data_IF_582581724348
#
_entry.id   IF_582581724348
#
_cell.length_a   1.000
_cell.length_b   1.000
_cell.length_c   1.000
_cell.angle_alpha   90.00
_cell.angle_beta   90.00
_cell.angle_gamma   90.00
#
_symmetry.space_group_name_H-M   'P 1'
#
loop_
_entity.id
_entity.type
_entity.pdbx_description
1 polymer ?
#
# COMPACT_ATOMS: atom_id res chain seq x y z
N UNK A 1 14.22 16.40 20.27
CA UNK A 1 13.49 17.45 20.01
C UNK A 1 12.21 17.18 21.18
N UNK A 2 12.27 18.01 21.86
CA UNK A 2 11.01 18.01 22.42
C UNK A 2 9.41 17.40 22.11
N UNK A 3 8.81 16.62 22.59
CA UNK A 3 7.58 16.28 21.65
C UNK A 3 6.82 17.37 22.23
N UNK A 4 6.37 17.94 21.18
CA UNK A 4 5.14 19.27 21.07
C UNK A 4 4.28 18.35 21.55
N UNK A 5 3.64 18.09 23.53
CA UNK A 5 2.25 17.57 22.96
C UNK A 5 1.09 18.63 22.79
N UNK A 6 0.98 18.21 21.72
CA UNK A 6 -0.23 19.36 20.77
C UNK A 6 -1.14 19.33 21.59
N UNK A 7 -1.71 17.93 22.21
CA UNK A 7 -3.19 17.43 23.12
C UNK A 7 -3.03 18.51 24.14
N UNK A 8 -1.87 18.75 24.57
CA UNK A 8 -1.74 19.48 26.34
C UNK A 8 -1.92 20.49 26.04
N UNK A 9 -1.38 21.22 24.91
CA UNK A 9 -1.53 22.48 24.55
C UNK A 9 -2.85 23.54 24.11
N UNK A 10 -3.57 22.27 23.82
CA UNK A 10 -5.16 22.14 23.55
C UNK A 10 -5.80 22.39 24.70
N UNK A 11 -5.84 21.48 25.66
CA UNK A 11 -6.68 21.46 26.92
C UNK A 11 -5.89 22.19 27.86
N UNK A 12 -4.91 23.12 27.77
CA UNK A 12 -4.51 24.10 28.53
C UNK A 12 -4.66 23.73 30.43
N UNK A 13 -4.48 22.37 30.79
CA UNK A 13 -4.38 21.80 31.63
C UNK A 13 -6.10 21.32 31.95
N UNK A 14 -6.70 21.63 31.17
CA UNK A 14 -7.98 21.37 31.33
C UNK A 14 -8.58 19.57 31.67
N UNK A 15 -9.19 18.95 32.53
CA UNK A 15 -9.45 17.86 32.55
C UNK A 15 -10.33 16.76 31.64
N UNK A 16 -10.14 15.59 31.11
CA UNK A 16 -10.70 14.57 30.08
C UNK A 16 -11.66 13.60 30.91
N UNK A 17 -12.72 13.81 30.43
CA UNK A 17 -13.91 12.46 30.94
C UNK A 17 -13.46 11.12 29.93
N UNK A 18 -13.79 9.78 30.40
CA UNK A 18 -13.76 8.97 29.26
C UNK A 18 -15.13 8.64 29.47
N UNK A 19 -16.02 8.60 28.07
CA UNK A 19 -17.13 8.31 28.32
C UNK A 19 -17.20 6.92 26.91
N UNK A 20 -17.95 5.93 27.67
CA UNK A 20 -18.34 4.94 26.32
C UNK A 20 -19.06 6.00 24.74
N UNK A 21 -18.22 5.13 23.89
CA UNK A 21 -19.74 6.08 22.71
C UNK A 21 -20.85 5.86 22.69
N UNK A 22 -21.32 4.68 23.69
CA UNK A 22 -23.18 4.89 23.94
C UNK A 22 -23.44 5.99 23.92
N UNK A 23 -22.55 6.74 25.44
CA UNK A 23 -23.24 7.62 26.29
C UNK A 23 -23.47 8.99 25.62
N UNK A 24 -22.96 9.03 24.43
CA UNK A 24 -22.99 10.44 23.12
C UNK A 24 -23.67 10.11 22.37
N UNK A 25 -24.79 9.49 21.99
CA UNK A 25 -24.96 9.03 21.05
C UNK A 25 -26.62 9.44 21.40
N UNK A 26 -27.60 10.57 20.20
CA UNK A 26 -28.59 10.63 20.45
C UNK A 26 -29.13 9.08 19.70
N UNK A 27 -28.90 8.76 19.01
CA UNK A 27 -29.24 7.06 18.48
C UNK A 27 -28.59 6.23 17.81
N UNK A 28 -28.45 4.60 17.37
CA UNK A 28 -27.68 3.90 17.00
C UNK A 28 -28.40 3.37 16.33
N UNK A 29 -27.75 2.70 14.62
CA UNK A 29 -28.51 1.85 13.60
C UNK A 29 -27.99 0.86 13.50
N UNK A 30 -28.61 -0.30 13.03
CA UNK A 30 -28.10 -1.39 12.13
C UNK A 30 -29.05 -1.73 11.21
N UNK A 31 -28.86 -2.13 9.91
CA UNK A 31 -29.45 -2.22 8.50
C UNK A 31 -29.84 -3.72 8.47
N UNK A 32 -30.47 -4.34 7.51
CA UNK A 32 -30.76 -5.13 6.93
C UNK A 32 -30.39 -6.12 5.78
N UNK A 33 -30.26 -7.16 5.39
CA UNK A 33 -30.06 -7.67 4.15
C UNK A 33 -30.73 -8.02 3.19
N UNK A 34 -31.43 -7.44 2.43
CA UNK A 34 -32.15 -7.68 1.45
C UNK A 34 -31.84 -9.02 0.15
N UNK A 35 -32.27 -10.45 0.36
CA UNK A 35 -31.71 -11.51 -0.03
C UNK A 35 -31.56 -11.08 -1.85
N UNK A 36 -30.10 -11.22 -2.05
CA UNK A 36 -29.70 -10.48 -3.65
C UNK A 36 -30.06 -11.81 -4.67
N UNK A 37 -30.83 -12.59 -4.29
CA UNK A 37 -31.71 -13.28 -5.60
C UNK A 37 -33.19 -13.12 -5.89
N UNK A 38 -33.67 -11.67 -5.10
CA UNK A 38 -34.63 -11.16 -5.31
C UNK A 38 -34.44 -9.85 -6.07
N UNK A 39 -35.17 -9.97 -7.81
CA UNK A 39 -34.88 -9.07 -8.65
C UNK A 39 -36.13 -7.57 -7.39
N UNK A 40 -37.29 -7.72 -7.26
CA UNK A 40 -38.39 -6.92 -6.37
C UNK A 40 -36.91 -6.01 -5.74
N UNK A 41 -35.87 -6.03 -4.81
CA UNK A 41 -35.64 -5.56 -3.80
C UNK A 41 -34.27 -4.88 -4.70
N UNK A 42 -34.17 -4.61 -5.77
CA UNK A 42 -33.10 -4.23 -6.39
C UNK A 42 -33.56 -3.30 -7.92
N UNK A 43 -33.95 -4.20 -8.70
CA UNK A 43 -34.21 -3.58 -9.88
C UNK A 43 -34.93 -2.65 -9.87
N UNK A 44 -34.88 -1.17 -10.58
CA UNK A 44 -35.52 0.45 -10.55
C UNK A 44 -34.89 0.93 -9.24
N UNK A 45 -33.54 -0.23 -7.90
CA UNK A 45 -33.42 0.59 -6.63
C UNK A 45 -33.75 2.07 -6.73
N UNK A 46 -33.71 2.70 -5.62
CA UNK A 46 -33.87 4.27 -5.35
C UNK A 46 -33.18 5.27 -4.64
N UNK A 47 -33.43 3.82 -3.54
CA UNK A 47 -32.72 4.02 -1.56
C UNK A 47 -31.52 3.56 -2.00
N UNK A 48 -30.43 4.61 -1.28
CA UNK A 48 -29.43 4.15 -1.19
C UNK A 48 -28.86 3.03 0.01
N UNK A 49 -28.16 1.83 -0.18
CA UNK A 49 -27.81 1.09 0.31
C UNK A 49 -26.34 0.48 0.80
N UNK A 50 -25.98 1.14 1.43
CA UNK A 50 -24.46 1.27 2.03
C UNK A 50 -23.58 -0.37 2.30
N UNK A 51 -23.02 -1.21 1.69
CA UNK A 51 -22.36 -2.21 2.14
C UNK A 51 -20.79 -1.65 3.46
N UNK A 52 -20.94 -2.87 3.71
CA UNK A 52 -19.29 -2.87 4.50
C UNK A 52 -17.89 -2.88 4.00
N UNK A 53 -18.44 -3.27 2.33
CA UNK A 53 -16.94 -3.03 1.59
C UNK A 53 -16.71 -1.56 1.23
N UNK A 54 -17.96 -0.55 1.09
CA UNK A 54 -17.57 0.96 1.26
C UNK A 54 -17.63 1.33 2.25
N UNK A 55 -17.08 0.89 3.37
CA UNK A 55 -16.81 2.00 4.50
C UNK A 55 -15.31 1.46 4.79
N UNK A 56 -14.72 2.82 3.88
CA UNK A 56 -12.57 2.89 4.33
C UNK A 56 -12.29 3.70 4.59
N UNK A 57 -12.90 4.20 5.75
CA UNK A 57 -12.43 5.86 6.84
C UNK A 57 -12.35 7.32 5.96
N UNK A 58 -13.48 6.80 4.93
CA UNK A 58 -14.02 7.67 4.38
C UNK A 58 -15.61 8.71 4.69
N UNK A 59 -15.58 9.79 3.86
CA UNK A 59 -16.98 10.33 3.65
C UNK A 59 -17.49 9.38 2.65
N UNK A 60 -18.24 9.12 2.92
CA UNK A 60 -19.62 8.76 2.13
C UNK A 60 -20.38 9.29 1.33
N UNK A 61 -20.31 10.05 -0.04
CA UNK A 61 -21.23 10.66 -0.35
C UNK A 61 -22.38 9.90 -1.70
N UNK A 62 -21.95 8.54 -1.70
CA UNK A 62 -23.32 8.19 -2.27
C UNK A 62 -22.18 6.36 -2.33
N UNK A 63 -23.60 5.58 -3.14
CA UNK A 63 -23.25 4.26 -2.96
C UNK A 63 -23.22 3.49 -3.98
N UNK A 64 -22.80 2.24 -3.97
CA UNK A 64 -22.29 1.18 -5.45
C UNK A 64 -24.36 0.92 -5.34
N UNK A 65 -24.75 0.80 -4.50
CA UNK A 65 -25.79 -0.58 -4.59
C UNK A 65 -27.11 0.50 -4.46
N UNK A 66 -28.40 0.06 -5.09
CA UNK A 66 -29.55 1.01 -4.70
C UNK A 66 -30.29 -0.03 -4.16
N UNK A 67 -31.16 0.15 -3.60
CA UNK A 67 -32.75 -0.93 -3.31
C UNK A 67 -33.93 -0.32 -3.25
N UNK A 68 -34.78 -0.69 -3.20
CA UNK A 68 -36.36 -0.39 -3.54
C UNK A 68 -37.32 -0.46 -2.24
N UNK A 69 -38.15 0.71 -2.09
CA UNK A 69 -38.89 1.02 -1.26
C UNK A 69 -39.54 -0.71 -0.47
N UNK A 70 -39.90 -1.57 -1.17
CA UNK A 70 -40.28 -2.54 -1.15
C UNK A 70 -39.17 -3.58 -0.10
N UNK A 71 -37.66 -3.50 -0.59
CA UNK A 71 -36.69 -4.14 0.06
C UNK A 71 -36.63 -3.34 1.36
N UNK A 72 -37.01 -2.25 1.81
CA UNK A 72 -37.04 -1.52 3.00
C UNK A 72 -38.25 -2.21 3.98
N UNK A 73 -39.64 -2.01 2.94
CA UNK A 73 -40.57 -2.61 4.15
C UNK A 73 -40.38 -4.18 4.43
N UNK A 74 -39.85 -4.75 3.54
CA UNK A 74 -39.92 -6.79 3.47
C UNK A 74 -38.68 -7.11 4.64
N UNK A 75 -37.42 -5.75 5.18
CA UNK A 75 -36.23 -6.09 5.88
C UNK A 75 -36.47 -5.46 6.69
N UNK A 76 -35.10 -5.33 7.87
CA UNK A 76 -34.68 -4.89 8.80
C UNK A 76 -33.83 -3.74 8.34
N UNK A 77 -33.85 -3.25 7.09
CA UNK A 77 -32.86 -2.08 6.76
C UNK A 77 -34.08 -1.09 6.96
N UNK A 78 -33.11 0.35 7.27
CA UNK A 78 -33.96 1.82 7.88
C UNK A 78 -32.93 2.90 7.60
N UNK A 79 -33.66 3.44 6.84
CA UNK A 79 -32.94 4.97 7.17
C UNK A 79 -32.31 5.41 8.23
N UNK A 80 -31.30 6.30 7.72
CA UNK A 80 -30.16 6.49 8.98
C UNK A 80 -30.25 8.10 8.31
N UNK A 81 -29.86 9.02 9.00
CA UNK A 81 -30.31 10.23 8.94
C UNK A 81 -27.90 10.62 8.31
N UNK A 82 -27.71 11.73 7.97
CA UNK A 82 -26.31 11.90 7.52
C UNK A 82 -25.99 12.32 8.40
N UNK A 83 -24.60 12.41 8.35
CA UNK A 83 -23.22 12.60 9.61
C UNK A 83 -23.66 11.46 10.69
N UNK A 84 -23.98 10.42 10.45
CA UNK A 84 -23.58 9.18 11.12
C UNK A 84 -22.10 8.53 11.47
N UNK A 85 -21.52 8.11 12.19
CA UNK A 85 -20.14 7.53 12.30
C UNK A 85 -20.85 5.98 12.04
N UNK A 86 -20.61 5.22 10.86
CA UNK A 86 -20.60 3.91 10.55
C UNK A 86 -19.23 2.90 10.98
N UNK A 87 -19.38 2.16 11.50
CA UNK A 87 -18.56 1.43 11.80
C UNK A 87 -18.88 -0.36 10.93
N UNK A 88 -17.79 -0.56 9.99
CA UNK A 88 -18.35 -1.93 9.40
C UNK A 88 -17.72 -3.25 11.00
N UNK A 89 -19.21 -4.37 11.09
CA UNK A 89 -18.79 -4.95 11.96
C UNK A 89 -18.02 -6.70 11.94
N UNK A 90 -18.02 -6.85 10.87
CA UNK A 90 -17.50 -8.38 10.61
C UNK A 90 -16.86 -8.42 9.31
N UNK A 91 -15.94 -9.43 9.47
CA UNK A 91 -15.19 -9.92 8.39
C UNK A 91 -14.05 -9.34 8.12
N UNK A 92 -13.52 -9.19 6.66
CA UNK A 92 -11.98 -8.03 6.50
C UNK A 92 -12.30 -7.00 6.52
N UNK A 93 -13.54 -6.27 6.74
CA UNK A 93 -13.92 -5.10 6.97
C UNK A 93 -14.39 -4.82 8.26
N UNK A 94 -14.20 -5.48 9.45
CA UNK A 94 -14.24 -5.23 10.73
C UNK A 94 -13.66 -4.40 11.39
N UNK A 95 -14.35 -3.17 12.07
CA UNK A 95 -12.98 -1.87 12.64
C UNK A 95 -13.29 -0.79 11.49
N UNK A 96 -13.13 -0.90 10.20
CA UNK A 96 -13.35 0.62 9.43
C UNK A 96 -14.30 1.08 9.59
N UNK A 97 -14.03 2.16 9.47
CA UNK A 97 -15.10 3.45 9.82
C UNK A 97 -15.09 4.12 8.70
N UNK A 98 -16.70 5.28 9.03
CA UNK A 98 -16.90 6.13 7.85
C UNK A 98 -18.05 6.71 7.77
N UNK A 99 -17.96 8.13 7.28
CA UNK A 99 -19.00 8.82 7.90
C UNK A 99 -20.28 8.88 6.66
N UNK A 100 -21.60 9.07 6.72
CA UNK A 100 -22.66 9.19 5.77
C UNK A 100 -22.63 10.66 5.75
N UNK A 101 -22.50 11.08 4.39
CA UNK A 101 -22.82 12.60 3.83
C UNK A 101 -23.64 12.53 3.11
N UNK A 102 -25.28 11.27 3.19
CA UNK A 102 -26.36 11.39 2.65
C UNK A 102 -26.96 10.60 3.51
N UNK A 103 -28.19 10.99 3.56
CA UNK A 103 -29.32 10.07 4.52
C UNK A 103 -29.16 8.53 3.41
N UNK A 104 -28.86 7.36 4.31
CA UNK A 104 -28.97 6.13 3.66
C UNK A 104 -29.31 4.71 4.28
N UNK A 105 -29.74 4.08 3.66
CA UNK A 105 -29.74 2.68 4.28
C UNK A 105 -28.69 1.52 4.65
N UNK A 106 -28.38 0.72 5.33
CA UNK A 106 -26.95 0.10 5.59
C UNK A 106 -27.35 -1.41 5.55
N UNK A 107 -26.61 -2.67 5.40
CA UNK A 107 -26.52 -3.66 5.76
C UNK A 107 -26.95 -3.94 6.68
N UNK A 108 -27.01 -5.16 7.60
CA UNK A 108 -26.49 -5.42 9.25
C UNK A 108 -25.50 -5.66 10.02
N UNK A 109 -24.27 -5.60 8.63
CA UNK A 109 -23.02 -5.45 9.29
C UNK A 109 -22.40 -4.31 9.26
N UNK A 110 -23.56 -3.38 9.68
CA UNK A 110 -22.99 -1.35 9.92
C UNK A 110 -22.93 -1.53 11.17
N UNK A 111 -22.48 -0.50 12.19
CA UNK A 111 -23.41 -0.19 13.20
C UNK A 111 -23.35 1.79 12.90
N UNK A 112 -24.10 1.85 12.96
CA UNK A 112 -24.17 3.71 12.73
C UNK A 112 -24.63 4.47 13.68
N UNK A 113 -23.61 5.32 14.24
CA UNK A 113 -23.67 6.26 15.59
C UNK A 113 -24.18 7.45 15.28
N UNK A 114 -25.62 7.52 15.74
CA UNK A 114 -25.77 9.55 15.65
C UNK A 114 -25.59 10.26 17.12
N UNK A 115 -24.65 11.11 16.53
CA UNK A 115 -23.96 11.75 17.68
C UNK A 115 -24.57 12.52 18.09
N UNK A 116 -24.95 13.06 19.71
CA UNK A 116 -24.87 13.91 20.37
C UNK A 116 -24.33 15.24 20.11
N UNK A 117 -24.54 16.16 19.20
CA UNK A 117 -23.98 17.33 18.94
C UNK A 117 -23.61 18.34 20.18
N UNK A 118 -24.02 18.31 21.09
CA UNK A 118 -23.92 18.85 22.03
C UNK A 118 -22.88 18.46 23.26
N UNK A 119 -22.79 17.17 22.70
CA UNK A 119 -21.58 16.27 23.09
C UNK A 119 -20.00 16.23 22.71
N UNK A 120 -20.83 16.03 21.32
CA UNK A 120 -19.70 15.58 20.83
C UNK A 120 -19.41 15.85 19.15
N UNK A 121 -18.51 16.42 18.55
CA UNK A 121 -19.02 16.50 17.02
C UNK A 121 -18.29 14.96 16.17
N UNK A 122 -19.24 14.48 15.18
CA UNK A 122 -19.48 13.38 14.88
C UNK A 122 -18.05 13.17 13.93
N UNK A 123 -17.36 13.94 13.80
CA UNK A 123 -16.16 14.06 13.05
C UNK A 123 -14.64 14.15 13.83
N UNK A 124 -15.10 14.20 14.82
CA UNK A 124 -14.39 14.12 16.07
C UNK A 124 -14.08 12.64 16.13
N UNK A 125 -15.32 11.75 16.55
CA UNK A 125 -15.82 10.86 16.92
C UNK A 125 -14.94 9.67 15.91
N UNK A 126 -15.35 10.08 14.32
CA UNK A 126 -14.85 9.48 13.55
C UNK A 126 -13.62 9.78 13.77
N UNK A 127 -12.33 10.68 13.85
CA UNK A 127 -11.30 10.83 13.92
C UNK A 127 -10.39 9.74 14.85
N UNK A 128 -11.28 9.54 16.00
CA UNK A 128 -10.57 8.71 17.46
C UNK A 128 -11.09 7.28 17.18
N UNK A 129 -12.14 7.10 16.28
CA UNK A 129 -12.52 5.72 16.02
C UNK A 129 -11.86 4.60 14.89
N UNK A 130 -11.59 5.98 13.77
CA UNK A 130 -10.62 5.75 12.49
C UNK A 130 -8.81 4.98 13.18
N UNK A 131 -8.35 6.33 14.05
CA UNK A 131 -7.14 6.32 14.58
C UNK A 131 -6.66 5.03 15.76
N UNK A 132 -8.15 4.50 16.21
CA UNK A 132 -8.28 3.03 17.07
C UNK A 132 -8.83 1.84 16.61
N UNK A 133 -8.57 1.87 15.02
CA UNK A 133 -9.18 0.65 14.39
C UNK A 133 -8.56 -0.46 14.79
N UNK A 134 -7.00 -0.83 14.97
CA UNK A 134 -6.68 -1.89 15.04
C UNK A 134 -6.89 -2.12 16.73
N UNK A 135 -7.15 -1.20 18.10
CA UNK A 135 -7.52 -1.28 19.31
C UNK A 135 -8.89 -2.16 18.81
N UNK A 136 -9.64 -1.43 18.39
CA UNK A 136 -11.31 -1.61 18.48
C UNK A 136 -11.60 -2.58 17.46
N UNK A 137 -10.76 -3.62 16.64
CA UNK A 137 -10.68 -4.78 15.68
C UNK A 137 -10.84 -5.77 16.79
N UNK A 138 -9.38 -5.67 17.39
CA UNK A 138 -9.23 -6.44 18.80
C UNK A 138 -9.77 -6.88 19.74
N UNK A 139 -11.03 -6.07 19.76
CA UNK A 139 -12.45 -6.24 20.43
C UNK A 139 -13.32 -7.24 20.24
N UNK A 140 -12.98 -7.90 19.44
CA UNK A 140 -13.64 -8.66 18.12
C UNK A 140 -14.22 -10.21 19.11
N UNK A 141 -14.83 -10.72 19.32
CA UNK A 141 -15.14 -12.01 19.87
C UNK A 141 -15.79 -13.42 19.00
N UNK A 142 -15.59 -14.51 19.68
CA UNK A 142 -16.17 -15.35 18.38
C UNK A 142 -15.16 -15.95 17.61
N UNK A 143 -15.72 -17.37 17.13
CA UNK A 143 -15.00 -17.70 15.98
C UNK A 143 -14.75 -17.10 14.86
N UNK A 144 -15.75 -16.12 14.48
CA UNK A 144 -15.08 -15.10 13.79
C UNK A 144 -14.22 -13.82 13.95
N UNK A 145 -14.16 -13.69 14.98
CA UNK A 145 -13.48 -12.41 15.49
C UNK A 145 -14.26 -10.70 15.08
N UNK A 146 -15.47 -11.23 15.20
CA UNK A 146 -16.41 -9.90 14.67
C UNK A 146 -16.78 -8.84 15.85
N UNK A 147 -16.91 -7.98 15.38
CA UNK A 147 -17.59 -6.83 16.36
C UNK A 147 -18.78 -6.99 17.04
N UNK A 148 -19.27 -6.62 17.88
CA UNK A 148 -20.97 -6.14 17.75
C UNK A 148 -21.34 -5.16 18.37
N UNK A 149 -22.56 -4.32 18.04
CA UNK A 149 -22.63 -3.38 18.57
C UNK A 149 -22.48 -3.06 20.12
N UNK A 150 -22.83 -3.67 20.96
CA UNK A 150 -22.48 -3.93 22.42
C UNK A 150 -20.72 -2.95 22.20
N UNK A 151 -19.96 -4.00 22.09
CA UNK A 151 -18.72 -4.10 21.93
C UNK A 151 -18.01 -2.01 21.37
N UNK A 152 -18.70 -1.97 20.53
CA UNK A 152 -18.58 -0.28 19.80
C UNK A 152 -19.24 0.02 20.56
N UNK A 153 -20.10 0.29 21.67
CA UNK A 153 -20.81 1.56 21.90
C UNK A 153 -20.32 1.39 23.24
N UNK A 154 -19.35 0.33 23.92
CA UNK A 154 -18.36 0.24 24.87
C UNK A 154 -17.52 1.16 24.81
N UNK A 155 -17.04 0.55 23.50
CA UNK A 155 -15.65 1.83 23.22
C UNK A 155 -15.52 3.44 24.05
N UNK A 156 -14.27 3.15 24.42
CA UNK A 156 -14.42 4.56 25.10
C UNK A 156 -13.53 5.89 23.89
N UNK A 157 -14.14 6.73 24.53
CA UNK A 157 -13.47 8.24 23.80
C UNK A 157 -13.32 9.40 24.87
N UNK A 158 -12.59 9.92 24.73
CA UNK A 158 -11.56 11.58 25.61
C UNK A 158 -12.99 12.30 24.98
N UNK A 159 -13.43 12.73 25.87
CA UNK A 159 -14.26 14.38 26.02
C UNK A 159 -13.21 15.25 26.68
N UNK A 160 -12.91 16.30 25.96
CA UNK A 160 -12.20 17.34 26.99
C UNK A 160 -13.09 18.08 27.53
N UNK A 161 -12.22 18.80 28.80
CA UNK A 161 -13.60 20.22 29.57
C UNK A 161 -15.25 19.30 29.89
N UNK A 162 -15.21 18.43 30.34
CA UNK A 162 -16.40 17.88 30.65
C UNK A 162 -17.56 18.76 31.52
N UNK A 163 -16.62 20.02 32.30
CA UNK A 163 -17.58 20.62 32.93
C UNK A 163 -17.64 21.80 31.96
N UNK A 164 -17.37 22.50 30.98
CA UNK A 164 -18.08 23.09 29.88
C UNK A 164 -17.85 22.51 28.23
N UNK A 165 -19.14 22.36 28.27
CA UNK A 165 -19.13 21.81 26.60
C UNK A 165 -19.08 22.80 25.81
N UNK A 166 -19.22 24.02 26.01
CA UNK A 166 -18.54 25.01 24.63
C UNK A 166 -16.97 24.98 24.33
N UNK A 167 -16.87 25.08 25.41
CA UNK A 167 -15.13 24.82 25.75
C UNK A 167 -14.74 23.19 24.78
N UNK A 168 -15.46 22.28 25.17
CA UNK A 168 -15.14 20.99 25.16
C UNK A 168 -15.52 20.94 23.22
N UNK A 169 -16.47 21.53 22.79
CA UNK A 169 -16.81 21.65 21.35
C UNK A 169 -15.56 22.58 20.64
N UNK A 170 -15.46 23.23 20.72
CA UNK A 170 -14.33 24.44 20.61
C UNK A 170 -12.72 23.55 20.18
N UNK A 171 -12.39 23.10 21.21
CA UNK A 171 -11.27 22.09 21.20
C UNK A 171 -11.70 20.62 20.58
N UNK A 172 -12.93 19.84 20.48
CA UNK A 172 -12.73 19.26 19.36
C UNK A 172 -12.75 19.68 17.88
N UNK A 173 -13.82 20.51 17.63
CA UNK A 173 -13.40 21.83 16.60
C UNK A 173 -11.72 21.83 16.02
N UNK A 174 -11.05 22.17 16.69
CA UNK A 174 -9.77 22.43 16.65
C UNK A 174 -9.12 21.19 15.74
N UNK A 175 -9.11 20.28 16.43
CA UNK A 175 -8.61 18.75 16.34
C UNK A 175 -8.83 18.35 15.06
N UNK A 176 -10.38 18.46 15.01
CA UNK A 176 -11.07 18.44 13.30
C UNK A 176 -10.38 19.30 12.39
N UNK A 177 -10.41 20.60 12.65
CA UNK A 177 -9.79 21.22 11.24
C UNK A 177 -8.59 20.82 10.93
N UNK A 178 -7.59 20.56 12.19
CA UNK A 178 -5.94 20.17 12.39
C UNK A 178 -6.10 18.68 11.11
N UNK A 179 -6.65 17.59 11.81
CA UNK A 179 -6.75 16.51 11.18
C UNK A 179 -7.57 16.67 9.81
N UNK A 180 -8.64 17.23 9.25
CA UNK A 180 -9.18 17.65 8.61
C UNK A 180 -7.79 17.87 7.17
N UNK A 181 -7.45 19.28 7.67
CA UNK A 181 -6.39 20.29 7.20
C UNK A 181 -5.25 19.04 6.58
N UNK A 182 -4.51 18.11 7.50
CA UNK A 182 -3.95 17.55 6.78
C UNK A 182 -4.30 16.64 5.79
N UNK A 183 -5.38 15.74 6.38
CA UNK A 183 -5.47 14.60 5.50
C UNK A 183 -5.80 15.05 3.87
N UNK A 184 -6.65 16.53 3.66
CA UNK A 184 -6.63 16.84 2.51
C UNK A 184 -5.42 17.36 1.89
N UNK A 185 -3.98 17.46 2.47
CA UNK A 185 -2.88 18.07 2.32
C UNK A 185 -2.37 17.05 1.57
N UNK A 186 -2.03 15.86 2.61
CA UNK A 186 -1.73 14.39 2.30
C UNK A 186 -2.61 13.96 0.83
N UNK A 187 -3.58 13.81 0.91
CA UNK A 187 -4.11 13.26 -0.42
C UNK A 187 -3.70 13.85 -1.56
N UNK A 188 -3.93 15.42 -1.67
CA UNK A 188 -3.39 16.34 -2.47
C UNK A 188 -2.02 16.15 -2.84
N UNK A 189 -0.74 16.03 -2.06
CA UNK A 189 0.26 15.60 -2.63
C UNK A 189 0.46 15.11 -3.19
N UNK A 190 -0.01 13.46 -2.35
CA UNK A 190 0.36 11.85 -2.57
C UNK A 190 -0.22 11.89 -4.09
N UNK A 191 -1.53 12.59 -4.51
CA UNK A 191 -1.80 12.38 -5.89
C UNK A 191 -1.18 13.07 -6.58
N UNK A 192 -0.38 14.44 -6.09
CA UNK A 192 0.49 15.11 -7.35
C UNK A 192 1.88 14.68 -7.64
N UNK A 193 2.19 13.51 -6.29
CA UNK A 193 3.56 13.27 -6.37
C UNK A 193 3.24 11.73 -7.26
N UNK A 194 2.07 11.14 -7.46
CA UNK A 194 2.07 10.01 -8.40
C UNK A 194 1.76 10.03 -9.45
N UNK A 195 1.26 11.91 -9.68
CA UNK A 195 1.39 11.85 -11.05
C UNK A 195 2.69 12.48 -11.93
N UNK A 196 3.23 12.99 -10.83
CA UNK A 196 5.00 13.27 -11.28
C UNK A 196 5.62 11.95 -11.42
N UNK A 197 5.64 11.21 -10.77
CA UNK A 197 5.93 9.64 -10.57
C UNK A 197 5.61 9.03 -12.17
N UNK A 198 4.20 9.20 -12.49
CA UNK A 198 3.62 8.41 -13.75
C UNK A 198 4.62 9.35 -15.03
N UNK A 199 4.91 10.79 -15.11
CA UNK A 199 4.87 11.61 -16.05
C UNK A 199 6.87 10.58 -16.28
N UNK A 200 7.21 11.21 -14.90
CA UNK A 200 8.72 10.21 -14.95
C UNK A 200 9.47 9.43 -15.75
N UNK A 201 8.16 8.32 -15.55
CA UNK A 201 8.44 7.40 -15.70
C UNK A 201 8.26 6.66 -17.17
N UNK A 202 7.38 7.29 -17.92
CA UNK A 202 6.85 7.47 -19.65
C UNK A 202 8.01 8.27 -19.74
N UNK A 203 8.24 9.43 -19.24
CA UNK A 203 9.64 10.21 -19.75
C UNK A 203 11.31 9.41 -19.81
N UNK A 204 11.14 8.78 -18.84
CA UNK A 204 12.60 7.75 -18.80
C UNK A 204 12.37 6.99 -20.07
N UNK A 205 10.99 5.67 -20.43
CA UNK A 205 10.97 4.91 -21.06
C UNK A 205 11.14 5.41 -22.59
N UNK A 206 10.97 6.33 -22.77
CA UNK A 206 11.13 7.68 -24.20
C UNK A 206 12.41 7.95 -24.50
N UNK A 207 13.18 8.54 -23.06
CA UNK A 207 14.69 8.94 -23.60
C UNK A 207 15.89 7.40 -23.78
N UNK A 208 15.07 6.19 -22.73
CA UNK A 208 15.84 5.22 -22.63
C UNK A 208 15.90 4.50 -24.20
N UNK A 209 14.40 5.01 -24.88
CA UNK A 209 14.29 4.13 -26.18
C UNK A 209 15.07 4.79 -27.17
N UNK A 210 14.77 5.88 -26.88
CA UNK A 210 15.88 7.10 -27.83
C UNK A 210 17.46 7.05 -27.35
N UNK A 211 18.07 6.90 -26.18
CA UNK A 211 19.15 6.64 -26.28
C UNK A 211 19.74 5.00 -26.55
N UNK A 212 18.78 4.41 -26.89
CA UNK A 212 19.19 3.08 -27.07
C UNK A 212 18.71 2.73 -28.49
N UNK A 213 18.48 3.41 -29.23
CA UNK A 213 18.18 3.46 -30.90
C UNK A 213 19.74 4.14 -31.61
N UNK A 214 19.79 3.14 -32.53
CA UNK A 214 21.14 3.26 -33.42
C UNK A 214 20.60 3.42 -34.78
N UNK A 215 19.34 3.44 -35.24
CA UNK A 215 18.99 3.36 -36.69
C UNK A 215 19.95 3.95 -37.52
N UNK A 216 20.90 5.65 -37.36
CA UNK A 216 21.52 6.73 -37.67
C UNK A 216 22.92 6.65 -37.49
N UNK A 217 23.07 6.01 -36.66
CA UNK A 217 24.66 5.56 -36.30
C UNK A 217 25.11 5.13 -36.83
N UNK A 218 26.55 4.74 -36.90
CA UNK A 218 27.42 3.84 -37.62
C UNK A 218 28.11 3.63 -36.45
N UNK A 219 26.98 2.27 -36.06
CA UNK A 219 27.47 1.30 -34.77
C UNK A 219 27.77 -0.13 -35.58
N UNK A 220 28.72 -1.03 -34.97
CA UNK A 220 28.85 -2.17 -34.64
C UNK A 220 27.92 -3.25 -34.17
N UNK A 221 27.12 -3.99 -34.95
CA UNK A 221 25.85 -4.78 -34.54
C UNK A 221 26.77 -5.91 -34.31
N UNK A 222 26.67 -6.90 -33.13
CA UNK A 222 27.28 -8.05 -33.00
C UNK A 222 26.50 -8.73 -32.15
N UNK A 223 26.05 -10.17 -31.95
CA UNK A 223 25.38 -11.40 -31.16
C UNK A 223 25.86 -11.70 -30.10
N UNK A 224 25.08 -11.32 -29.18
CA UNK A 224 24.84 -11.47 -27.67
C UNK A 224 26.16 -12.36 -27.59
N UNK A 225 26.09 -13.82 -27.81
CA UNK A 225 26.79 -14.86 -27.51
C UNK A 225 28.44 -14.28 -27.71
N UNK A 226 28.62 -13.89 -28.70
CA UNK A 226 30.06 -12.82 -29.01
C UNK A 226 30.38 -12.45 -28.02
N UNK A 227 29.78 -11.26 -27.42
CA UNK A 227 30.16 -10.53 -26.74
C UNK A 227 29.90 -10.60 -25.29
N UNK A 228 28.38 -11.83 -24.70
CA UNK A 228 28.23 -11.84 -23.63
C UNK A 228 28.70 -13.22 -23.45
N UNK A 229 29.19 -13.82 -21.63
CA UNK A 229 28.82 -15.33 -21.26
C UNK A 229 27.39 -15.79 -21.28
N UNK A 230 26.62 -16.59 -21.69
CA UNK A 230 25.60 -16.87 -21.44
C UNK A 230 25.69 -17.76 -20.28
N UNK A 231 25.39 -18.31 -19.27
CA UNK A 231 25.25 -19.28 -18.47
C UNK A 231 23.99 -19.17 -17.50
N UNK A 232 23.91 -20.87 -17.09
CA UNK A 232 22.85 -20.72 -16.06
C UNK A 232 23.67 -21.54 -14.63
N UNK A 233 23.08 -21.25 -13.77
CA UNK A 233 23.56 -21.61 -12.31
C UNK A 233 23.34 -22.63 -11.53
N UNK A 234 23.27 -23.10 -10.36
CA UNK A 234 22.86 -24.55 -10.13
C UNK A 234 22.18 -24.30 -8.65
N UNK A 235 21.11 -25.10 -8.44
CA UNK A 235 21.17 -25.39 -7.46
C UNK A 235 21.64 -25.08 -5.63
N UNK A 236 21.14 -24.56 -5.23
CA UNK A 236 22.11 -24.06 -3.79
C UNK A 236 21.75 -25.86 -2.73
N UNK A 237 22.36 -25.43 -1.68
CA UNK A 237 22.51 -26.94 -0.88
C UNK A 237 21.38 -26.51 0.22
N UNK A 238 20.75 -24.85 0.77
CA UNK A 238 19.67 -24.85 1.23
C UNK A 238 19.82 -23.26 0.61
N UNK A 239 18.15 -23.31 0.60
CA UNK A 239 17.12 -21.78 0.76
C UNK A 239 17.35 -21.01 2.18
N UNK A 240 17.53 -20.16 2.34
CA UNK A 240 17.16 -19.15 3.31
C UNK A 240 16.19 -18.65 3.50
N UNK A 241 15.02 -18.04 4.13
CA UNK A 241 14.38 -16.94 4.35
C UNK A 241 14.09 -15.79 4.78
N UNK A 242 15.84 -16.02 6.22
CA UNK A 242 15.94 -14.87 6.49
C UNK A 242 17.77 -14.31 5.61
N UNK A 243 17.44 -12.95 5.93
CA UNK A 243 18.20 -11.99 4.90
C UNK A 243 19.95 -12.39 5.34
N UNK A 244 20.31 -12.61 4.32
CA UNK A 244 21.91 -12.90 4.62
C UNK A 244 22.64 -12.47 3.20
N UNK A 245 24.21 -12.49 3.42
CA UNK A 245 25.02 -12.22 2.69
C UNK A 245 24.65 -11.67 1.04
N UNK A 246 23.94 -13.36 0.64
CA UNK A 246 23.77 -13.44 -0.67
C UNK A 246 22.77 -13.86 -1.33
N UNK A 247 21.99 -13.07 -2.46
CA UNK A 247 21.00 -13.33 -2.54
C UNK A 247 20.58 -14.68 -3.25
N UNK A 248 19.53 -15.35 -3.25
CA UNK A 248 19.18 -16.34 -4.11
C UNK A 248 18.41 -15.91 -5.47
N UNK A 249 19.04 -15.51 -6.67
CA UNK A 249 18.60 -15.38 -8.31
C UNK A 249 17.91 -16.77 -8.93
N UNK A 250 17.05 -17.02 -9.09
CA UNK A 250 16.29 -18.42 -9.65
C UNK A 250 15.37 -17.92 -10.92
N UNK A 251 14.29 -17.89 -10.53
CA UNK A 251 12.91 -17.60 -12.19
C UNK A 251 12.23 -16.37 -10.85
N UNK A 252 11.52 -15.87 -11.71
CA UNK A 252 10.85 -14.90 -11.36
C UNK A 252 11.49 -13.24 -11.37
N UNK A 253 10.57 -12.13 -10.95
CA UNK A 253 11.01 -10.79 -11.15
C UNK A 253 11.96 -10.45 -10.03
N UNK A 254 12.21 -11.61 -8.64
CA UNK A 254 12.60 -10.98 -7.85
C UNK A 254 13.44 -12.01 -7.38
N UNK A 255 14.27 -11.75 -5.96
CA UNK A 255 15.08 -12.97 -5.53
C UNK A 255 13.87 -13.71 -5.14
N UNK A 256 14.37 -14.84 -4.88
CA UNK A 256 14.00 -16.66 -4.51
C UNK A 256 14.24 -17.36 -3.52
N UNK A 257 14.95 -15.92 -2.39
CA UNK A 257 15.53 -16.65 -1.19
C UNK A 257 16.84 -15.92 -0.85
N UNK A 258 17.54 -16.65 0.05
CA UNK A 258 19.37 -16.13 0.42
C UNK A 258 19.82 -17.23 0.82
N UNK A 259 21.00 -17.24 0.47
CA UNK A 259 22.13 -18.35 0.56
C UNK A 259 23.30 -17.97 1.64
N UNK A 260 24.01 -18.56 2.37
CA UNK A 260 25.19 -18.46 2.82
C UNK A 260 26.33 -18.36 1.34
N UNK A 261 26.38 -18.83 1.04
CA UNK A 261 27.62 -18.99 -0.05
C UNK A 261 27.00 -18.10 -1.55
N UNK A 262 27.60 -17.23 -2.27
CA UNK A 262 27.56 -17.22 -3.60
C UNK A 262 28.49 -17.87 -4.48
N UNK A 263 27.62 -18.02 -5.29
CA UNK A 263 28.65 -18.64 -6.92
C UNK A 263 28.76 -18.13 -8.20
N UNK A 264 28.39 -16.56 -8.04
CA UNK A 264 28.48 -16.02 -9.44
C UNK A 264 28.65 -14.51 -8.72
N UNK A 265 29.75 -13.55 -9.31
CA UNK A 265 30.02 -12.58 -8.80
C UNK A 265 29.05 -11.41 -9.45
N UNK A 266 28.89 -10.36 -8.61
CA UNK A 266 28.51 -9.03 -9.17
C UNK A 266 28.53 -8.47 -10.18
N UNK A 267 28.36 -7.11 -10.70
CA UNK A 267 28.47 -6.76 -11.85
C UNK A 267 27.42 -7.47 -13.12
N UNK A 268 26.86 -8.33 -12.78
CA UNK A 268 25.92 -9.39 -13.80
C UNK A 268 24.86 -9.08 -14.60
N UNK A 269 24.19 -9.27 -15.35
CA UNK A 269 22.78 -9.12 -16.08
C UNK A 269 22.29 -10.69 -15.84
N UNK A 270 21.11 -10.55 -15.40
CA UNK A 270 20.11 -11.44 -14.85
C UNK A 270 18.82 -11.66 -15.70
N UNK A 271 18.63 -13.11 -16.50
CA UNK A 271 17.27 -13.19 -17.07
C UNK A 271 16.51 -14.38 -16.68
N UNK A 272 15.23 -14.71 -15.99
CA UNK A 272 14.84 -15.78 -15.94
C UNK A 272 14.98 -17.17 -17.19
N UNK A 273 15.48 -17.57 -16.98
CA UNK A 273 15.40 -18.77 -18.64
C UNK A 273 13.82 -19.64 -18.51
N UNK A 274 13.13 -19.81 -17.63
CA UNK A 274 12.11 -20.93 -17.33
C UNK A 274 11.11 -19.99 -16.51
N UNK A 275 9.99 -20.57 -16.32
CA UNK A 275 8.78 -20.14 -15.24
C UNK A 275 7.84 -19.52 -16.03
N UNK A 276 6.40 -19.26 -15.11
CA UNK A 276 5.30 -18.72 -15.20
C UNK A 276 5.33 -17.24 -14.85
N UNK A 277 5.56 -16.22 -15.43
CA UNK A 277 6.02 -15.05 -14.91
C UNK A 277 7.20 -13.96 -15.13
N UNK A 278 8.28 -14.92 -15.13
CA UNK A 278 9.58 -13.97 -15.08
C UNK A 278 10.21 -14.18 -16.14
N UNK A 279 9.83 -14.73 -17.44
CA UNK A 279 10.50 -14.64 -18.95
C UNK A 279 10.06 -13.14 -19.37
N UNK A 280 11.45 -12.73 -19.83
CA UNK A 280 11.68 -11.51 -20.51
C UNK A 280 11.92 -10.04 -19.20
N UNK A 281 11.87 -10.50 -17.90
CA UNK A 281 12.75 -9.58 -16.88
C UNK A 281 13.95 -9.74 -16.61
N UNK A 282 14.88 -8.41 -16.69
CA UNK A 282 15.79 -8.07 -16.74
C UNK A 282 16.27 -7.66 -15.51
N UNK A 283 17.17 -8.65 -14.49
CA UNK A 283 17.85 -7.94 -13.30
C UNK A 283 19.33 -7.54 -13.65
N UNK A 284 19.74 -6.80 -12.59
CA UNK A 284 20.69 -6.10 -12.30
C UNK A 284 21.59 -6.54 -11.19
N UNK A 285 22.88 -7.93 -10.57
CA UNK A 285 22.78 -7.87 -9.50
C UNK A 285 24.67 -7.44 -9.31
N UNK A 286 24.63 -6.47 -8.22
CA UNK A 286 25.55 -5.37 -8.53
C UNK A 286 27.00 -6.06 -7.35
N UNK A 287 26.08 -6.95 -6.21
CA UNK A 287 27.25 -7.37 -5.52
C UNK A 287 26.99 -9.23 -5.94
N UNK A 288 28.06 -9.80 -5.50
CA UNK A 288 27.70 -11.50 -5.44
C UNK A 288 26.56 -12.17 -5.08
N UNK A 289 26.17 -13.22 -5.31
CA UNK A 289 24.92 -13.96 -5.09
C UNK A 289 25.23 -15.11 -5.66
N UNK A 290 24.04 -15.72 -5.55
CA UNK A 290 23.86 -17.15 -5.70
C UNK A 290 22.98 -17.49 -7.07
N UNK A 291 23.43 -17.55 -8.28
CA UNK A 291 22.90 -17.98 -9.66
C UNK A 291 22.19 -19.72 -8.94
N UNK A 292 20.96 -19.79 -9.55
CA UNK A 292 19.65 -20.85 -9.79
C UNK A 292 20.12 -21.41 -11.30
N UNK A 293 19.91 -22.38 -10.91
CA UNK A 293 19.39 -22.85 -12.47
C UNK A 293 18.74 -22.90 -13.34
N UNK A 294 17.23 -21.83 -13.06
CA UNK A 294 16.64 -21.47 -14.04
C UNK A 294 16.16 -19.74 -14.33
N UNK A 295 18.03 -19.34 -14.08
CA UNK A 295 18.49 -17.65 -14.40
C UNK A 295 19.09 -18.43 -15.43
N UNK A 296 19.12 -17.43 -16.26
CA UNK A 296 21.09 -16.89 -17.39
C UNK A 296 21.29 -15.76 -16.17
N UNK A 297 22.68 -15.74 -16.39
CA UNK A 297 23.30 -14.44 -15.83
C UNK A 297 24.05 -14.52 -17.81
N UNK A 298 24.48 -13.09 -17.74
CA UNK A 298 24.76 -12.57 -19.41
C UNK A 298 25.84 -11.52 -18.25
N UNK A 299 27.23 -11.49 -18.48
CA UNK A 299 28.42 -10.61 -18.75
C UNK A 299 29.68 -10.28 -19.88
N UNK A 300 29.35 -9.39 -20.03
CA UNK A 300 30.49 -9.24 -20.95
C UNK A 300 31.67 -9.99 -21.00
N UNK A 301 32.50 -10.50 -22.37
CA UNK A 301 33.65 -11.29 -22.15
C UNK A 301 34.51 -10.45 -22.42
N UNK A 302 34.64 -9.03 -22.50
CA UNK A 302 35.36 -8.18 -22.76
C UNK A 302 35.29 -6.62 -22.28
N UNK A 303 35.07 -6.16 -21.45
CA UNK A 303 34.41 -4.63 -20.33
C UNK A 303 35.21 -3.65 -21.53
N UNK A 304 35.94 -3.60 -22.51
CA UNK A 304 36.55 -2.46 -23.24
C UNK A 304 35.81 -2.52 -24.58
N UNK A 305 35.00 -3.87 -25.00
CA UNK A 305 33.64 -3.83 -25.46
C UNK A 305 32.62 -3.76 -25.14
N UNK A 306 32.14 -4.38 -24.32
CA UNK A 306 30.37 -3.90 -23.59
C UNK A 306 30.46 -4.17 -22.14
N UNK A 307 30.27 -2.72 -21.72
CA UNK A 307 29.52 -2.74 -19.89
C UNK A 307 28.57 -3.54 -19.83
N UNK A 308 28.56 -3.98 -18.64
CA UNK A 308 27.41 -5.02 -18.14
C UNK A 308 26.27 -4.34 -18.07
N UNK A 309 26.43 -2.86 -17.61
CA UNK A 309 25.82 -2.08 -17.09
C UNK A 309 24.98 -1.60 -18.59
N UNK A 310 25.79 -0.98 -19.63
CA UNK A 310 25.05 -0.90 -20.76
C UNK A 310 24.15 -1.99 -21.05
N UNK A 311 24.97 -3.56 -20.70
CA UNK A 311 24.21 -4.59 -21.45
C UNK A 311 22.99 -4.76 -21.21
N UNK A 312 22.54 -4.51 -19.45
CA UNK A 312 21.37 -4.37 -18.56
C UNK A 312 20.18 -3.23 -19.23
N UNK A 313 20.89 -2.33 -19.31
CA UNK A 313 19.45 -1.05 -19.89
C UNK A 313 19.09 -1.58 -21.38
N UNK A 314 20.08 -2.17 -22.15
CA UNK A 314 19.80 -2.76 -23.31
C UNK A 314 18.84 -3.92 -23.90
N UNK A 315 19.44 -4.67 -22.67
CA UNK A 315 17.95 -5.80 -22.36
C UNK A 315 16.86 -5.60 -21.79
N UNK A 316 16.91 -4.66 -20.83
CA UNK A 316 15.73 -3.81 -20.37
C UNK A 316 14.66 -3.05 -21.40
N UNK A 317 15.51 -2.59 -22.16
CA UNK A 317 14.13 -1.62 -23.55
C UNK A 317 13.83 -3.05 -24.81
N UNK A 318 14.51 -4.28 -24.57
CA UNK A 318 14.49 -5.58 -25.32
C UNK A 318 13.51 -6.17 -24.48
N UNK A 319 13.23 -6.07 -23.28
CA UNK A 319 12.51 -6.69 -22.65
C UNK A 319 10.69 -7.72 -23.23
N UNK A 320 10.27 -7.01 -24.48
CA UNK A 320 9.50 -7.55 -24.92
C UNK A 320 9.91 -8.54 -25.84
N UNK A 321 11.28 -8.31 -26.56
CA UNK A 321 11.69 -8.94 -27.27
C UNK A 321 12.42 -10.47 -26.48
N UNK A 322 12.78 -10.07 -25.86
CA UNK A 322 13.25 -11.51 -24.46
C UNK A 322 11.86 -11.97 -24.50
N UNK A 323 10.62 -11.17 -24.46
CA UNK A 323 9.46 -12.17 -23.83
C UNK A 323 8.90 -13.26 -25.05
N UNK A 324 9.22 -12.46 -26.29
CA UNK A 324 8.72 -12.93 -27.73
C UNK A 324 9.64 -14.52 -27.58
N UNK A 325 10.57 -14.06 -27.36
CA UNK A 325 11.21 -15.84 -27.37
C UNK A 325 11.17 -17.09 -26.52
N UNK A 326 10.10 -17.06 -25.49
CA UNK A 326 9.29 -17.71 -25.10
C UNK A 326 8.20 -18.84 -26.03
N UNK A 327 8.87 -20.07 -25.96
CA UNK A 327 8.63 -21.62 -26.17
C UNK A 327 7.60 -21.73 -25.31
N UNK A 328 5.99 -22.24 -25.95
CA UNK A 328 5.21 -22.28 -25.76
C UNK A 328 5.02 -24.11 -25.83
N UNK A 329 4.25 -25.31 -24.63
CA UNK A 329 4.23 -26.44 -24.75
C UNK A 329 4.95 -27.06 -23.59
N UNK A 330 4.69 -26.61 -23.13
CA UNK A 330 4.99 -26.60 -21.43
C UNK A 330 5.18 -25.23 -19.97
N UNK A 331 6.29 -25.44 -19.34
CA UNK A 331 6.81 -24.42 -18.29
C UNK A 331 7.28 -24.00 -19.31
N UNK A 332 6.74 -22.01 -19.58
CA UNK A 332 7.66 -21.40 -20.58
C UNK A 332 9.51 -21.30 -19.98
N UNK A 333 10.10 -20.93 -21.59
CA UNK A 333 11.24 -21.20 -21.66
C UNK A 333 11.78 -20.67 -22.12
N UNK A 334 13.22 -19.59 -22.20
CA UNK A 334 13.62 -19.11 -23.29
C UNK A 334 14.84 -20.33 -23.06
N UNK A 335 15.62 -20.89 -24.23
CA UNK A 335 16.64 -21.19 -25.12
C UNK A 335 17.84 -20.81 -24.73
N UNK A 336 18.74 -21.06 -24.81
CA UNK A 336 20.55 -20.53 -24.70
C UNK A 336 20.54 -19.70 -25.89
N UNK A 337 20.46 -20.74 -27.07
CA UNK A 337 20.61 -20.35 -28.43
C UNK A 337 19.84 -19.38 -28.92
N UNK A 338 18.96 -19.36 -28.43
CA UNK A 338 17.67 -18.05 -29.24
C UNK A 338 18.24 -16.90 -28.54
N UNK A 339 18.54 -16.89 -27.11
CA UNK A 339 19.16 -15.53 -26.40
C UNK A 339 19.90 -14.88 -26.81
N UNK A 340 21.43 -16.14 -26.98
CA UNK A 340 22.58 -15.80 -27.76
C UNK A 340 23.01 -15.25 -29.09
N UNK A 341 21.62 -15.83 -29.64
CA UNK A 341 21.61 -15.02 -31.12
C UNK A 341 20.93 -13.40 -31.37
N UNK A 342 20.59 -12.91 -30.16
CA UNK A 342 20.13 -11.71 -29.89
C UNK A 342 21.17 -10.81 -30.75
N UNK A 343 20.97 -9.49 -31.49
CA UNK A 343 21.68 -8.80 -31.82
C UNK A 343 22.25 -7.24 -31.32
N UNK A 344 22.54 -7.23 -30.79
CA UNK A 344 22.94 -5.85 -30.00
C UNK A 344 23.87 -4.85 -30.81
N UNK A 345 23.54 -3.63 -30.50
CA UNK A 345 24.45 -2.52 -30.85
C UNK A 345 25.56 -2.00 -29.75
N UNK A 346 26.63 -2.03 -30.50
CA UNK A 346 27.68 -2.06 -29.30
C UNK A 346 28.45 -0.92 -30.17
N UNK A 347 28.05 0.28 -29.39
CA UNK A 347 28.71 2.16 -29.41
C UNK A 347 29.95 1.80 -28.73
N UNK A 348 30.51 3.18 -28.95
CA UNK A 348 31.90 3.05 -27.96
C UNK A 348 31.80 3.15 -27.03
N UNK A 349 32.67 2.54 -26.15
CA UNK A 349 33.02 2.22 -24.46
C UNK A 349 32.48 4.01 -24.12
N UNK A 350 33.12 4.90 -24.53
CA UNK A 350 32.72 6.46 -24.07
C UNK A 350 31.16 6.44 -23.83
N UNK A 351 30.59 6.37 -25.38
CA UNK A 351 28.54 6.70 -25.72
C UNK A 351 28.68 5.67 -24.87
N UNK A 352 28.62 4.23 -24.33
CA UNK A 352 27.69 3.39 -23.41
C UNK A 352 28.24 3.93 -21.96
N UNK A 353 29.14 4.54 -21.95
CA UNK A 353 29.46 4.89 -20.21
C UNK A 353 28.10 6.11 -20.41
N UNK A 354 27.98 6.85 -20.92
CA UNK A 354 27.22 8.33 -21.79
C UNK A 354 26.00 7.45 -20.99
N UNK A 355 25.40 6.92 -22.09
CA UNK A 355 23.75 6.15 -21.77
C UNK A 355 23.91 5.80 -20.22
N UNK A 356 24.84 4.87 -19.87
CA UNK A 356 25.08 4.37 -18.56
C UNK A 356 24.29 5.49 -17.24
N UNK A 357 25.52 6.22 -17.32
CA UNK A 357 25.06 7.30 -16.54
C UNK A 357 24.52 8.70 -16.69
N UNK A 358 23.69 8.61 -17.23
CA UNK A 358 22.29 9.04 -17.79
C UNK A 358 20.89 8.33 -17.00
N UNK A 359 21.28 6.60 -17.34
CA UNK A 359 19.89 5.60 -17.37
C UNK A 359 20.08 5.70 -15.41
N UNK A 360 21.35 5.72 -15.42
CA UNK A 360 21.38 5.17 -13.49
C UNK A 360 21.16 6.23 -12.67
N UNK A 361 21.13 7.93 -13.09
CA UNK A 361 20.73 8.54 -12.65
C UNK A 361 18.95 9.27 -12.92
N UNK A 362 18.49 8.48 -13.92
CA UNK A 362 16.92 8.43 -14.03
C UNK A 362 16.68 6.97 -13.28
N UNK A 363 16.86 6.47 -12.95
CA UNK A 363 16.41 5.00 -12.39
C UNK A 363 16.45 5.47 -10.45
N UNK A 364 17.69 6.13 -10.49
CA UNK A 364 17.80 6.22 -8.60
C UNK A 364 16.86 7.42 -8.74
N UNK A 365 16.35 8.17 -9.19
CA UNK A 365 15.03 9.35 -9.15
C UNK A 365 13.67 8.44 -8.76
N UNK A 366 13.14 7.64 -10.00
CA UNK A 366 12.26 6.67 -10.35
C UNK A 366 11.97 5.92 -9.93
N UNK A 367 12.58 4.63 -9.16
CA UNK A 367 12.60 3.71 -8.63
C UNK A 367 13.35 3.35 -7.03
N UNK A 368 13.77 4.55 -6.58
CA UNK A 368 14.71 3.98 -5.11
C UNK A 368 13.67 4.79 -4.14
N UNK A 369 13.67 3.68 -3.02
CA UNK A 369 12.92 3.97 -2.02
C UNK A 369 13.41 4.14 -0.99
N UNK A 370 14.81 4.57 -1.34
CA UNK A 370 15.40 5.03 -0.06
C UNK A 370 15.86 6.55 -0.35
N UNK A 371 15.18 6.88 -1.73
CA UNK A 371 15.56 8.19 -2.35
C UNK A 371 14.57 8.96 -3.37
N UNK A 372 14.40 9.89 -3.98
CA UNK A 372 13.23 9.79 -4.97
C UNK A 372 11.94 10.15 -4.34
N UNK A 373 10.97 10.12 -5.09
CA UNK A 373 9.77 10.34 -5.43
C UNK A 373 8.55 9.43 -4.23
N UNK A 374 9.40 7.87 -4.16
CA UNK A 374 8.69 6.55 -3.47
C UNK A 374 9.00 7.28 -2.06
N UNK A 375 10.25 7.68 -1.78
CA UNK A 375 10.52 8.08 -0.44
C UNK A 375 9.47 9.39 0.18
N UNK A 376 9.29 10.10 -0.52
CA UNK A 376 8.67 11.69 -0.33
C UNK A 376 7.72 11.10 0.15
N UNK A 377 7.21 10.58 -0.78
CA UNK A 377 5.19 9.89 -0.48
C UNK A 377 5.48 9.29 1.15
N UNK A 378 6.11 8.36 0.88
CA UNK A 378 6.36 7.40 2.30
C UNK A 378 6.40 8.78 3.67
N UNK A 379 7.27 9.56 3.56
CA UNK A 379 7.61 10.28 4.67
C UNK A 379 6.52 11.42 4.70
N UNK A 380 5.92 11.89 3.77
CA UNK A 380 4.55 12.68 4.00
C UNK A 380 3.39 11.98 4.80
N UNK A 381 3.41 10.51 4.58
CA UNK A 381 2.36 9.58 5.63
C UNK A 381 2.81 8.96 6.64
N UNK A 382 3.87 9.30 6.79
CA UNK A 382 4.83 8.80 8.61
C UNK A 382 4.70 10.35 9.36
N UNK A 383 4.80 11.59 8.60
CA UNK A 383 4.56 12.95 9.24
C UNK A 383 2.69 12.86 9.55
N UNK A 384 2.28 12.68 8.57
CA UNK A 384 1.02 12.46 9.02
C UNK A 384 0.41 11.86 9.91
N UNK A 385 1.18 10.67 10.28
CA UNK A 385 0.51 10.01 11.31
C UNK A 385 1.13 10.34 12.28
N UNK A 386 2.62 10.50 12.70
CA UNK A 386 2.84 11.63 13.80
C UNK A 386 2.04 12.60 14.15
N UNK A 387 1.35 13.13 13.43
CA UNK A 387 0.28 14.80 14.09
C UNK A 387 -0.55 14.17 14.60
N UNK A 388 -1.20 12.89 13.84
CA UNK A 388 -2.56 12.56 13.79
C UNK A 388 -2.35 12.11 15.43
N UNK A 389 -1.43 11.35 15.92
CA UNK A 389 -0.95 10.23 16.71
C UNK A 389 -0.56 11.29 18.10
N UNK A 390 -0.19 12.62 17.55
CA UNK A 390 -0.28 13.71 18.95
C UNK A 390 -1.13 14.45 18.85
N UNK A 391 -2.25 14.36 18.39
CA UNK A 391 -3.18 14.97 18.42
C UNK A 391 -4.69 14.60 19.12
N UNK A 392 -4.09 13.08 18.99
CA UNK A 392 -4.90 11.85 19.92
C UNK A 392 -4.68 10.95 20.90
N UNK A 393 -3.35 11.61 21.46
CA UNK A 393 -2.97 11.22 22.68
C UNK A 393 -3.42 12.09 24.10
N UNK A 394 -4.51 11.73 24.80
CA UNK A 394 -5.09 11.80 25.71
C UNK A 394 -4.77 11.25 26.54
N UNK A 395 -4.38 11.87 27.93
CA UNK A 395 -4.35 11.54 29.22
C UNK A 395 -5.15 10.34 29.81
N UNK A 396 -4.87 9.21 29.99
CA UNK A 396 -5.59 8.33 30.60
C UNK A 396 -5.58 8.44 32.20
N UNK A 397 -6.99 8.39 32.71
CA UNK A 397 -6.98 8.28 34.47
C UNK A 397 -5.71 6.90 34.71
N UNK A 398 -5.30 7.14 35.86
CA UNK A 398 -3.84 6.70 36.54
C UNK A 398 -4.34 5.30 36.80
N UNK A 399 -5.52 4.32 36.74
CA UNK A 399 -5.75 2.72 36.87
C UNK A 399 -5.32 1.69 35.87
N UNK A 400 -5.13 2.53 34.33
CA UNK A 400 -5.00 1.30 33.43
C UNK A 400 -3.28 1.09 33.33
N UNK A 401 -2.33 1.62 34.33
CA UNK A 401 -1.01 1.86 34.09
C UNK A 401 -0.74 0.85 34.85
N UNK A 402 -1.70 0.02 35.41
CA UNK A 402 -0.71 -1.57 36.73
C UNK A 402 -1.32 -3.04 35.89
N UNK A 403 -1.38 -2.98 34.33
CA UNK A 403 -1.74 -4.63 33.49
C UNK A 403 -0.89 -4.78 32.89
N UNK A 404 0.39 -3.88 32.14
CA UNK A 404 0.79 -4.17 30.82
C UNK A 404 2.27 -5.23 31.09
N UNK A 405 2.63 -5.37 32.34
CA UNK A 405 3.39 -5.82 32.95
C UNK A 405 3.15 -7.35 33.45
N UNK A 406 3.38 -8.40 32.60
CA UNK A 406 3.30 -9.74 32.87
C UNK A 406 3.08 -11.08 31.46
N UNK A 407 3.65 -10.61 30.39
CA UNK A 407 3.53 -12.01 29.65
C UNK A 407 5.09 -12.01 28.55
N UNK A 408 6.28 -12.32 29.55
CA UNK A 408 7.35 -12.69 28.82
C UNK A 408 6.86 -13.67 29.11
N UNK A 409 6.37 -14.75 27.75
CA UNK A 409 6.89 -16.26 27.78
C UNK A 409 7.19 -16.72 26.30
N UNK A 410 8.92 -16.63 26.46
CA UNK A 410 9.53 -17.66 25.24
C UNK A 410 9.62 -18.93 26.21
N UNK A 411 10.32 -20.77 26.25
CA UNK A 411 10.73 -20.19 24.52
C UNK A 411 9.82 -21.09 23.35
#
# INVERSE_FOLDING_TARGET
MSGFDYINKLLDGAEVEWKALGDILLKSYSGGTPRAGNPAYYENGTIPWLRTQEVKFNDIESVEVMITPKAVEDTAAKWIPANCVIIAISGATAGRSGINKIPLTTNQHCCCLEIDKDIALYRYVFHWVSRHYETLKNLGQGARGDLNAGIIKGFKIPIPCPDNPKKSLEIQAEIVRILDAFTAYTAELTAELTAELKARKQQYQYYRDQLLSFEDEKVEWKTLGEVAEVKTGKKPPEILDSVTKYDYINAGTSRSGYCNESNCDGDTVTTPSRGQGGIGYVGYQKSPFWLGPLCYKLRSRDYDILLNKYLFYLLQAKSGLLLGLKKEGGVPAVNKSDLEGIEIAIPSATEQARIVAILDKFDTLTSSISEGLPREIQLRQQQYEYYRDQLLSFPKPDKETATSTLSGKNP
#
